data_IF_672231440599
#
_entry.id   IF_672231440599
#
_cell.length_a   1.000
_cell.length_b   1.000
_cell.length_c   1.000
_cell.angle_alpha   90.00
_cell.angle_beta   90.00
_cell.angle_gamma   90.00
#
_symmetry.space_group_name_H-M   'P 1'
#
loop_
_entity.id
_entity.type
_entity.pdbx_description
1 polymer ?
#
# COMPACT_ATOMS: atom_id res chain seq x y z
N UNK A 1 -0.24 -11.35 -2.64
CA UNK A 1 -1.58 -10.70 -2.30
C UNK A 1 -2.41 -10.73 -3.96
N UNK A 2 -3.54 -11.91 -3.10
CA UNK A 2 -4.27 -12.07 -4.24
C UNK A 2 -5.70 -11.81 -3.69
N UNK A 3 -6.46 -10.97 -4.15
CA UNK A 3 -8.13 -10.80 -4.01
C UNK A 3 -7.20 -9.87 -2.91
N UNK A 4 -6.88 -8.88 -2.61
CA UNK A 4 -6.74 -7.61 -1.89
C UNK A 4 -7.27 -6.47 -1.38
N UNK A 5 -7.99 -6.04 -1.09
CA UNK A 5 -8.49 -4.19 -0.49
C UNK A 5 -7.16 -3.81 0.23
N UNK A 6 -6.74 -2.69 -0.75
CA UNK A 6 -6.17 -1.90 -0.23
C UNK A 6 -5.80 -0.47 -0.46
N UNK A 7 -5.26 0.01 0.89
CA UNK A 7 -5.67 1.66 0.78
C UNK A 7 -3.88 2.07 0.35
N UNK A 8 -3.81 3.03 -0.14
CA UNK A 8 -2.05 3.64 -0.64
C UNK A 8 -1.98 5.17 -0.65
N UNK A 9 -1.33 5.53 0.63
CA UNK A 9 -1.10 6.79 0.76
C UNK A 9 0.39 7.24 0.56
N UNK A 10 0.23 8.41 -0.13
CA UNK A 10 1.89 8.87 -0.36
C UNK A 10 1.61 10.75 0.23
N UNK A 11 2.60 11.59 0.33
CA UNK A 11 2.40 12.70 0.80
C UNK A 11 4.44 12.90 0.42
N UNK A 12 4.00 14.72 0.13
CA UNK A 12 5.57 15.33 0.05
C UNK A 12 5.21 16.89 0.27
N UNK A 13 5.78 16.92 1.47
CA UNK A 13 5.25 18.23 2.47
C UNK A 13 3.79 18.13 3.11
N UNK A 14 2.83 19.05 2.45
CA UNK A 14 1.55 19.06 2.84
C UNK A 14 0.53 18.61 1.66
N UNK A 15 1.81 18.06 0.48
CA UNK A 15 0.53 17.36 -0.55
C UNK A 15 0.32 16.17 -0.12
N UNK A 16 -0.57 15.27 -0.49
CA UNK A 16 -0.61 13.86 -0.25
C UNK A 16 -1.73 13.34 -1.40
N UNK A 17 -1.43 12.18 -1.44
CA UNK A 17 -2.81 11.82 -1.64
C UNK A 17 -2.68 10.10 -1.63
N UNK A 18 -4.30 9.58 -1.06
CA UNK A 18 -4.61 8.39 -0.27
C UNK A 18 -6.17 8.13 -1.64
N UNK A 19 -5.77 7.01 -2.10
CA UNK A 19 -6.99 6.35 -2.84
C UNK A 19 -6.85 4.99 -2.51
N UNK A 20 -7.95 4.56 -2.70
CA UNK A 20 -8.60 3.11 -2.92
C UNK A 20 -8.51 2.20 -3.92
N UNK A 21 -7.62 1.28 -4.00
CA UNK A 21 -6.82 0.30 -4.74
C UNK A 21 -7.03 -1.61 -4.16
N UNK A 22 -7.19 -2.13 -5.22
CA UNK A 22 -7.52 -3.32 -5.12
C UNK A 22 -6.54 -4.18 -6.24
N UNK A 23 -6.08 -5.47 -5.74
CA UNK A 23 -5.70 -6.56 -6.55
C UNK A 23 -6.19 -7.57 -6.94
N UNK A 24 -6.38 -8.25 -7.76
CA UNK A 24 -7.32 -9.67 -7.84
C UNK A 24 -5.94 -10.45 -8.46
N UNK A 25 -4.38 -10.31 -8.14
CA UNK A 25 -3.67 -11.38 -7.94
C UNK A 25 -2.22 -10.13 -7.83
N UNK A 26 -0.95 -11.30 -7.95
CA UNK A 26 0.05 -10.66 -7.43
C UNK A 26 0.59 -9.82 -8.21
N UNK A 27 -0.33 -9.14 -9.35
CA UNK A 27 0.13 -7.78 -10.22
C UNK A 27 0.23 -6.42 -9.35
N UNK A 28 0.22 -5.05 -10.11
CA UNK A 28 0.76 -3.73 -9.17
C UNK A 28 -0.86 -3.62 -8.78
N UNK A 29 -1.28 -3.45 -7.24
CA UNK A 29 -2.36 -3.36 -7.24
C UNK A 29 -3.07 -1.88 -8.08
N UNK A 30 -4.31 -1.97 -8.73
CA UNK A 30 -4.92 -0.73 -9.79
C UNK A 30 -5.96 0.09 -8.76
N UNK A 31 -5.95 1.32 -9.36
CA UNK A 31 -7.13 2.06 -8.46
C UNK A 31 -8.52 1.42 -8.49
N UNK A 32 -9.35 1.25 -7.27
CA UNK A 32 -10.52 0.14 -7.48
C UNK A 32 -10.98 0.52 -8.41
N UNK A 33 -12.04 1.70 -8.86
CA UNK A 33 -12.63 1.84 -10.07
C UNK A 33 -12.33 1.32 -11.67
N UNK A 34 -11.16 0.61 -11.36
CA UNK A 34 -10.70 -0.14 -12.47
C UNK A 34 -11.21 -1.53 -12.58
N UNK A 35 -11.19 -2.05 -11.08
CA UNK A 35 -11.74 -3.48 -11.40
C UNK A 35 -14.16 -3.10 -10.93
N UNK A 36 -14.12 -1.93 -11.16
CA UNK A 36 -15.45 -2.05 -11.23
C UNK A 36 -16.28 -1.69 -9.87
N UNK A 37 -15.32 -1.68 -8.74
CA UNK A 37 -15.71 -1.16 -7.31
C UNK A 37 -15.77 0.56 -7.43
N UNK A 38 -15.39 0.77 -6.52
CA UNK A 38 -15.50 2.34 -6.06
C UNK A 38 -14.90 2.99 -4.92
N UNK A 39 -14.26 3.98 -4.94
CA UNK A 39 -13.91 4.72 -4.05
C UNK A 39 -14.36 5.09 -2.63
N UNK A 40 -14.01 4.10 -1.49
CA UNK A 40 -14.62 3.77 -0.59
C UNK A 40 -14.13 4.83 0.64
N UNK A 41 -13.09 5.59 0.50
CA UNK A 41 -12.29 6.59 1.33
C UNK A 41 -13.82 7.65 1.62
N UNK A 42 -14.27 7.80 2.89
CA UNK A 42 -14.71 9.22 2.92
C UNK A 42 -14.24 10.51 3.65
N UNK A 43 -13.15 10.27 3.55
CA UNK A 43 -11.87 11.49 4.23
C UNK A 43 -10.28 10.84 3.92
N UNK A 44 -9.18 11.39 3.96
CA UNK A 44 -8.13 11.26 4.17
C UNK A 44 -7.36 12.77 4.38
N UNK A 45 -6.28 12.47 4.66
CA UNK A 45 -5.32 13.85 4.97
C UNK A 45 -3.46 12.76 5.30
N UNK A 46 -3.17 13.39 4.71
CA UNK A 46 -1.37 13.24 4.82
C UNK A 46 -0.37 14.33 4.77
N UNK A 47 0.88 14.19 5.09
CA UNK A 47 2.19 14.76 4.91
C UNK A 47 3.27 14.23 5.44
N UNK A 48 3.82 15.05 5.38
CA UNK A 48 5.70 14.35 5.49
C UNK A 48 6.39 15.79 5.72
N UNK A 49 7.13 15.60 7.16
CA UNK A 49 7.93 16.13 7.69
C UNK A 49 8.86 15.37 8.23
N UNK A 50 9.98 16.10 8.80
CA UNK A 50 11.55 15.32 9.62
C UNK A 50 11.27 13.90 8.79
N UNK A 51 11.17 13.75 8.01
CA UNK A 51 11.82 12.05 6.93
C UNK A 51 10.16 11.71 7.65
N UNK A 52 9.51 12.03 7.78
CA UNK A 52 8.03 10.61 8.32
C UNK A 52 7.14 11.13 7.51
N UNK A 53 6.18 10.08 6.59
CA UNK A 53 5.34 10.20 5.96
C UNK A 53 4.08 9.55 7.20
N UNK A 54 3.52 10.52 7.75
CA UNK A 54 1.99 10.30 8.01
C UNK A 54 0.98 10.28 7.17
N UNK A 55 0.15 9.18 7.09
CA UNK A 55 -1.06 9.15 6.36
C UNK A 55 -2.44 8.85 7.08
N UNK A 56 -3.21 9.31 7.13
CA UNK A 56 -5.05 9.18 7.82
C UNK A 56 -5.81 9.12 6.82
N UNK A 57 -6.97 8.02 6.99
CA UNK A 57 -7.71 7.76 5.97
C UNK A 57 -9.21 7.35 6.98
N UNK A 58 -10.10 7.33 6.10
CA UNK A 58 -11.85 7.02 7.25
C UNK A 58 -12.44 6.29 5.73
N UNK A 59 -12.13 4.89 6.18
CA UNK A 59 -12.79 3.86 5.27
C UNK A 59 -14.55 3.15 6.06
N UNK A 60 -15.60 3.00 5.26
CA UNK A 60 -16.60 2.54 6.40
C UNK A 60 -16.45 0.76 6.23
N UNK A 61 -16.70 0.67 7.43
CA UNK A 61 -16.83 -0.89 8.04
C UNK A 61 -17.30 -1.81 7.37
N UNK A 62 -18.48 -1.34 6.58
CA UNK A 62 -19.25 -2.67 6.09
C UNK A 62 -18.86 -2.11 4.20
N UNK A 63 -18.34 -3.13 4.12
CA UNK A 63 -18.27 -3.56 2.09
C UNK A 63 -19.48 -3.84 1.65
N UNK A 64 -19.57 -3.06 0.77
CA UNK A 64 -20.75 -3.16 -0.60
C UNK A 64 -20.50 -3.67 -1.75
N UNK A 65 -19.38 -3.81 -2.25
CA UNK A 65 -18.64 -4.32 -3.32
C UNK A 65 -17.87 -5.20 -3.77
N UNK A 66 -17.74 -6.13 -4.43
CA UNK A 66 -16.63 -7.55 -4.50
C UNK A 66 -15.30 -7.33 -4.22
N UNK A 67 -14.64 -5.93 -4.34
CA UNK A 67 -13.61 -6.16 -4.40
C UNK A 67 -12.92 -5.11 -3.01
N UNK A 68 -13.41 -4.98 -1.79
CA UNK A 68 -13.73 -4.53 -0.71
C UNK A 68 -14.04 -5.85 0.33
N UNK A 69 -13.01 -5.51 1.46
CA UNK A 69 -13.55 -6.89 2.61
C UNK A 69 -14.30 -5.75 3.91
N UNK A 70 -15.09 -6.57 4.44
CA UNK A 70 -15.45 -5.62 5.68
C UNK A 70 -14.79 -5.85 6.84
N UNK A 71 -15.00 -4.69 7.39
CA UNK A 71 -14.10 -5.00 9.05
C UNK A 71 -15.05 -5.18 10.20
N UNK A 72 -14.85 -6.21 10.43
CA UNK A 72 -15.58 -6.95 11.43
C UNK A 72 -15.00 -6.91 12.89
N UNK A 73 -15.69 -7.11 13.51
CA UNK A 73 -15.33 -7.75 14.76
C UNK A 73 -15.00 -9.19 15.49
N UNK A 74 -13.62 -9.17 14.48
CA UNK A 74 -12.88 -10.51 14.56
C UNK A 74 -11.37 -10.22 14.35
N UNK A 75 -10.36 -11.10 14.37
CA UNK A 75 -9.38 -11.22 13.73
C UNK A 75 -9.07 -11.05 12.43
N UNK A 76 -8.95 -9.82 11.84
CA UNK A 76 -8.51 -9.38 10.39
C UNK A 76 -7.44 -9.75 10.24
N UNK A 77 -6.80 -10.45 8.75
CA UNK A 77 -5.45 -10.43 8.03
C UNK A 77 -4.59 -9.43 7.55
N UNK A 78 -4.03 -8.48 8.44
CA UNK A 78 -3.84 -7.08 7.62
C UNK A 78 -2.69 -7.42 7.34
N UNK A 79 -2.26 -6.84 5.81
CA UNK A 79 -0.89 -7.25 5.52
C UNK A 79 -0.83 -5.22 5.14
N UNK A 80 0.73 -5.08 5.14
CA UNK A 80 1.22 -3.56 4.96
C UNK A 80 2.85 -3.51 4.04
N UNK A 81 2.86 -2.41 3.71
CA UNK A 81 4.05 -1.90 2.78
C UNK A 81 4.13 -0.76 2.79
N UNK A 82 5.79 -0.41 2.95
CA UNK A 82 6.25 0.84 2.78
C UNK A 82 6.74 0.84 1.59
N UNK A 83 6.89 2.39 1.21
CA UNK A 83 7.86 2.33 -0.02
C UNK A 83 9.33 2.71 0.53
N UNK A 84 9.98 2.26 -1.06
CA UNK A 84 11.64 2.37 -0.88
C UNK A 84 12.52 3.36 -1.21
N UNK A 85 12.98 3.89 -0.31
CA UNK A 85 14.02 5.01 -0.76
C UNK A 85 15.14 5.18 -1.67
N UNK A 86 15.37 6.04 -2.46
CA UNK A 86 16.43 6.04 -3.40
C UNK A 86 17.83 5.28 -2.65
N UNK A 87 18.28 3.95 -3.18
CA UNK A 87 19.57 3.52 -2.75
C UNK A 87 19.40 2.91 -1.84
N UNK A 88 18.44 2.62 -1.44
CA UNK A 88 18.15 1.57 -0.03
C UNK A 88 17.17 0.30 -0.67
N UNK A 89 17.42 0.20 -2.31
CA UNK A 89 16.41 -1.03 -3.04
C UNK A 89 16.71 -2.58 -2.23
N UNK A 90 15.53 -3.03 -1.49
CA UNK A 90 15.79 -4.71 -1.44
C UNK A 90 14.99 -5.72 -2.51
N UNK A 91 15.18 -6.36 -2.65
CA UNK A 91 14.58 -7.32 -3.97
C UNK A 91 15.29 -8.55 -3.45
N UNK A 92 14.32 -9.82 -4.11
CA UNK A 92 14.75 -10.68 -3.62
C UNK A 92 14.08 -12.08 -5.34
N UNK A 93 14.48 -12.52 -5.54
CA UNK A 93 16.31 -12.46 -6.04
C UNK A 93 16.85 -11.25 -6.36
N UNK A 94 18.15 -11.40 -6.19
CA UNK A 94 18.47 -9.68 -6.85
C UNK A 94 18.16 -9.33 -8.16
N UNK A 95 17.67 -8.45 -8.73
CA UNK A 95 17.10 -7.58 -9.96
C UNK A 95 18.14 -7.30 -10.82
N UNK A 96 18.15 -6.45 -12.20
CA UNK A 96 19.44 -6.06 -12.88
C UNK A 96 20.11 -5.05 -11.88
N UNK A 97 19.55 -4.49 -11.16
CA UNK A 97 19.73 -3.47 -10.53
C UNK A 97 21.27 -3.98 -9.70
N UNK A 98 20.90 -4.60 -8.49
CA UNK A 98 21.87 -5.40 -7.50
C UNK A 98 22.95 -6.22 -8.90
N UNK A 99 22.58 -6.67 -10.08
CA UNK A 99 23.29 -7.39 -10.41
C UNK A 99 24.20 -6.41 -11.19
N UNK A 100 24.24 -5.08 -11.75
CA UNK A 100 25.01 -4.50 -12.92
C UNK A 100 24.27 -4.65 -14.42
N UNK A 101 23.13 -5.34 -14.32
CA UNK A 101 22.56 -5.54 -15.80
C UNK A 101 21.65 -5.15 -16.51
N UNK A 102 20.72 -4.19 -15.16
CA UNK A 102 20.21 -3.32 -15.82
C UNK A 102 20.03 -2.32 -16.71
N UNK A 103 19.13 -2.41 -17.62
CA UNK A 103 19.26 -1.36 -18.88
C UNK A 103 18.70 0.31 -18.20
N UNK A 104 18.27 0.11 -17.29
CA UNK A 104 17.47 1.69 -16.80
C UNK A 104 18.23 1.36 -15.15
N UNK A 105 19.55 1.90 -15.12
CA UNK A 105 19.89 2.10 -14.08
C UNK A 105 19.52 2.66 -12.22
N UNK A 106 18.31 3.27 -13.32
CA UNK A 106 17.79 4.24 -12.07
C UNK A 106 15.83 3.91 -12.08
N UNK A 107 16.03 2.06 -12.09
CA UNK A 107 14.53 1.91 -12.40
C UNK A 107 13.30 2.39 -11.35
N UNK A 108 13.91 2.53 -10.14
CA UNK A 108 13.10 2.59 -8.83
C UNK A 108 13.21 4.00 -8.79
N UNK A 109 12.13 4.98 -9.44
CA UNK A 109 12.64 6.60 -9.52
C UNK A 109 11.77 6.66 -8.21
N UNK A 110 11.86 8.25 -7.85
CA UNK A 110 10.72 8.99 -6.39
C UNK A 110 9.38 9.13 -6.96
N UNK A 111 8.75 9.03 -6.26
CA UNK A 111 7.17 8.94 -6.21
C UNK A 111 6.76 7.98 -7.33
N UNK A 112 7.08 7.23 -7.49
CA UNK A 112 6.85 6.08 -8.14
C UNK A 112 5.66 4.83 -7.66
N UNK A 113 5.06 4.57 -7.83
CA UNK A 113 4.12 3.42 -7.34
C UNK A 113 4.52 2.12 -7.74
N UNK A 114 5.38 1.38 -6.66
CA UNK A 114 5.85 -0.35 -7.80
C UNK A 114 5.91 -1.07 -6.07
N UNK A 115 5.41 -2.25 -6.70
CA UNK A 115 5.20 -3.64 -5.86
C UNK A 115 6.22 -4.60 -5.35
N UNK A 116 7.66 -4.40 -5.82
CA UNK A 116 8.76 -5.28 -5.87
C UNK A 116 9.73 -5.11 -4.12
N UNK A 117 8.83 -4.82 -3.48
CA UNK A 117 9.69 -4.38 -2.04
C UNK A 117 9.97 -5.62 -1.39
N UNK A 118 10.83 -6.19 -0.42
CA UNK A 118 10.75 -7.09 0.16
C UNK A 118 11.84 -6.99 1.54
N UNK A 119 11.77 -7.80 2.21
CA UNK A 119 12.02 -7.98 3.55
C UNK A 119 11.60 -6.97 4.58
N UNK A 120 11.89 -6.58 5.30
CA UNK A 120 11.33 -5.38 6.73
C UNK A 120 10.45 -3.91 5.77
N UNK A 121 9.62 -4.40 4.97
CA UNK A 121 9.32 -3.04 3.79
C UNK A 121 7.96 -3.10 3.03
N UNK A 122 7.87 -5.27 3.72
CA UNK A 122 6.29 -5.29 3.78
C UNK A 122 5.75 -6.59 5.25
N UNK A 123 4.67 -6.63 5.35
CA UNK A 123 4.39 -7.61 6.50
C UNK A 123 3.11 -8.10 6.38
N UNK A 124 2.99 -8.86 7.23
CA UNK A 124 1.36 -9.64 7.52
C UNK A 124 1.38 -9.24 9.04
N UNK A 125 0.15 -9.10 9.93
CA UNK A 125 -0.28 -9.32 10.39
C UNK A 125 -2.12 -9.31 11.48
N UNK A 126 -2.36 -9.22 12.10
CA UNK A 126 -3.70 -10.01 12.92
C UNK A 126 -3.65 -9.05 13.84
N UNK A 127 -5.40 -8.28 13.29
CA UNK A 127 -5.69 -7.03 14.25
C UNK A 127 -7.41 -7.40 14.40
N UNK A 128 -7.84 -7.64 15.77
CA UNK A 128 -9.20 -6.99 15.59
C UNK A 128 -9.09 -5.20 15.91
N UNK A 129 -9.99 -5.04 14.60
CA UNK A 129 -10.37 -3.34 15.15
C UNK A 129 -11.07 -2.58 16.21
N UNK A 130 -11.90 -4.09 16.49
CA UNK A 130 -12.65 -3.52 17.79
C UNK A 130 -12.64 -4.20 19.10
N UNK A 131 -11.47 -4.26 19.20
CA UNK A 131 -10.31 -4.69 20.49
C UNK A 131 -10.30 -3.61 21.40
N UNK A 132 -9.57 -3.61 22.55
CA UNK A 132 -9.37 -3.01 22.86
C UNK A 132 -7.94 -2.03 23.52
N UNK A 133 -7.31 -3.82 22.71
CA UNK A 133 -5.68 -3.69 22.90
C UNK A 133 -4.67 -2.81 21.60
N UNK A 134 -4.46 -1.26 22.02
CA UNK A 134 -3.03 -0.73 21.75
C UNK A 134 -2.32 -0.23 22.14
#
# INVERSE_FOLDING_TARGET
>A
MDCTDIVIGTARGNYHRVLDYYTRDRSTPRVDTFWGGHDDITAASGFEENGVTTIMFRKKIKAKEPTDHSIVDDLMHVIWARGQEPGKYVHSPPSGLEKGSAAVGDFYRQDELKYHGHGGQRGVTRINFFGEDF
#
